data_IF_968024983165
#
_entry.id   IF_968024983165
#
_cell.length_a   1.000
_cell.length_b   1.000
_cell.length_c   1.000
_cell.angle_alpha   90.00
_cell.angle_beta   90.00
_cell.angle_gamma   90.00
#
_symmetry.space_group_name_H-M   'P 1'
#
loop_
_entity.id
_entity.type
_entity.pdbx_description
1 polymer ?
#
# COMPACT_ATOMS: atom_id res chain seq x y z
N UNK A 1 6.10 11.32 5.93
CA UNK A 1 5.69 9.95 4.49
C UNK A 1 4.68 9.29 5.18
N UNK A 2 4.30 8.51 4.58
CA UNK A 2 3.36 6.97 5.11
C UNK A 2 3.31 6.09 4.37
N UNK A 3 3.28 4.76 5.72
CA UNK A 3 3.34 3.49 5.27
C UNK A 3 3.02 2.78 6.26
N UNK A 4 2.46 2.11 5.74
CA UNK A 4 1.56 0.40 6.42
C UNK A 4 2.55 -0.46 6.24
N UNK A 5 2.22 -1.46 6.92
CA UNK A 5 2.49 -2.61 7.38
C UNK A 5 2.99 -3.89 6.05
N UNK A 6 2.27 -3.25 5.51
CA UNK A 6 1.99 -4.25 3.96
C UNK A 6 1.43 -3.35 2.59
N UNK A 7 2.53 -2.22 2.51
CA UNK A 7 1.93 -1.03 1.36
C UNK A 7 3.87 -0.34 1.31
N UNK A 8 3.51 0.28 0.20
CA UNK A 8 4.04 1.12 -0.39
C UNK A 8 4.70 2.52 0.46
N UNK A 9 5.42 3.29 0.36
CA UNK A 9 5.08 4.70 1.14
C UNK A 9 4.65 5.75 0.39
N UNK A 10 4.31 5.96 0.86
CA UNK A 10 3.68 7.43 -0.28
C UNK A 10 3.86 8.81 0.70
N UNK A 11 3.99 9.85 -0.41
CA UNK A 11 4.17 10.97 0.17
C UNK A 11 3.27 11.67 -0.10
N UNK A 12 2.23 12.04 0.83
CA UNK A 12 1.60 13.37 0.90
C UNK A 12 1.88 14.75 1.63
N UNK A 13 1.00 15.71 0.21
CA UNK A 13 1.27 16.98 0.62
C UNK A 13 0.27 17.97 1.16
N UNK A 14 -0.98 17.65 1.06
CA UNK A 14 -2.19 18.48 1.23
C UNK A 14 -3.06 17.12 2.51
N UNK A 15 -4.40 18.28 3.24
CA UNK A 15 -4.56 17.63 4.14
C UNK A 15 -5.61 16.84 3.68
N UNK A 16 -6.04 16.91 2.39
CA UNK A 16 -7.48 16.12 1.95
C UNK A 16 -7.04 16.00 0.59
N UNK A 17 -5.94 15.07 0.52
CA UNK A 17 -5.98 14.74 -1.36
C UNK A 17 -6.91 14.33 -2.05
N UNK A 18 -7.33 14.31 -3.32
CA UNK A 18 -7.99 13.21 -3.83
C UNK A 18 -7.36 13.00 -5.07
N UNK A 19 -7.90 11.77 -5.46
CA UNK A 19 -7.35 11.21 -6.83
C UNK A 19 -8.25 11.05 -7.77
N UNK A 20 -7.95 11.29 -9.23
CA UNK A 20 -9.17 10.65 -10.15
C UNK A 20 -9.25 9.63 -10.29
N UNK A 21 -7.88 8.45 -10.58
CA UNK A 21 -7.64 7.35 -10.70
C UNK A 21 -7.36 6.93 -9.95
N UNK A 22 -7.59 6.02 -9.05
CA UNK A 22 -7.21 5.24 -8.17
C UNK A 22 -5.34 4.80 -7.68
N UNK A 23 -4.64 5.41 -6.92
CA UNK A 23 -2.86 4.83 -7.08
C UNK A 23 -2.21 5.91 -7.72
N UNK A 24 -2.80 6.57 -8.18
CA UNK A 24 -2.09 8.23 -9.20
C UNK A 24 -1.65 9.13 -8.27
N UNK A 25 -2.05 9.40 -7.26
CA UNK A 25 -2.04 10.67 -6.59
C UNK A 25 -0.39 10.68 -6.02
N UNK A 26 -0.04 11.87 -6.77
CA UNK A 26 1.18 12.29 -6.76
C UNK A 26 1.75 13.56 -5.78
N UNK A 27 2.45 14.00 -4.71
CA UNK A 27 3.06 15.30 -4.18
C UNK A 27 4.20 16.14 -5.00
N UNK A 28 3.30 17.45 -5.21
CA UNK A 28 3.95 18.36 -5.98
C UNK A 28 4.58 19.23 -5.08
N UNK A 29 4.22 19.77 -4.12
CA UNK A 29 4.53 20.78 -3.12
C UNK A 29 3.86 20.58 -2.56
N UNK A 30 4.52 20.86 -0.85
CA UNK A 30 4.47 20.80 0.32
C UNK A 30 3.27 21.83 1.10
N UNK A 31 2.39 21.37 1.36
CA UNK A 31 1.12 22.95 1.80
C UNK A 31 0.76 21.82 3.12
N UNK A 32 1.08 21.16 3.81
CA UNK A 32 0.44 20.61 4.99
C UNK A 32 1.47 21.58 6.04
N UNK A 33 0.44 22.35 6.52
CA UNK A 33 1.05 23.10 8.06
C UNK A 33 1.21 22.69 9.39
N UNK A 34 1.64 22.31 10.04
CA UNK A 34 1.48 21.87 11.44
C UNK A 34 1.30 23.04 12.54
N UNK A 35 0.52 22.87 12.80
CA UNK A 35 -0.04 23.94 14.22
C UNK A 35 0.12 23.33 15.52
N UNK A 36 0.13 24.06 16.48
CA UNK A 36 0.21 23.46 18.02
C UNK A 36 -0.74 23.08 18.32
N UNK A 37 -0.65 22.33 19.05
CA UNK A 37 -2.37 21.19 19.44
C UNK A 37 -2.54 20.23 18.53
N UNK A 38 -3.54 19.30 18.91
CA UNK A 38 -4.17 18.26 17.95
C UNK A 38 -4.12 18.70 16.56
N UNK A 39 -4.38 18.01 15.11
CA UNK A 39 -4.45 17.97 13.94
C UNK A 39 -4.86 17.14 13.09
N UNK A 40 -5.98 16.71 13.11
CA UNK A 40 -6.23 15.69 12.20
C UNK A 40 -5.67 15.77 10.46
N UNK A 41 -4.93 14.82 10.03
CA UNK A 41 -4.78 14.84 9.35
C UNK A 41 -5.84 13.48 7.97
N UNK A 42 -6.47 14.24 7.31
CA UNK A 42 -7.56 13.33 6.43
C UNK A 42 -6.55 13.05 5.17
N UNK A 43 -6.65 11.31 4.89
CA UNK A 43 -6.48 10.80 3.66
C UNK A 43 -7.19 9.90 2.96
N UNK A 44 -8.21 10.18 3.36
CA UNK A 44 -8.99 9.03 2.29
C UNK A 44 -9.45 9.42 1.18
N UNK A 45 -9.19 10.56 0.87
CA UNK A 45 -9.04 10.53 -0.86
C UNK A 45 -8.14 9.74 -1.46
N UNK A 46 -7.25 9.27 -1.02
CA UNK A 46 -6.34 8.59 -2.19
C UNK A 46 -6.07 7.23 -1.38
N UNK A 47 -5.63 6.25 -2.17
CA UNK A 47 -5.09 5.10 -1.70
C UNK A 47 -3.88 5.34 -1.74
N UNK A 48 -3.62 4.35 -0.78
CA UNK A 48 -2.22 3.46 -0.44
C UNK A 48 -2.09 2.10 -0.74
N UNK A 49 -1.04 1.72 -1.94
CA UNK A 49 -0.61 0.82 -2.90
C UNK A 49 -0.17 -0.40 -1.73
N UNK A 50 -1.16 -1.04 -1.71
CA UNK A 50 -0.33 -2.63 -1.00
C UNK A 50 0.64 -3.44 -1.97
N UNK A 51 1.28 -4.44 -0.73
CA UNK A 51 1.87 -5.13 -1.94
C UNK A 51 3.95 -5.69 -1.61
N UNK A 52 4.40 -4.64 -0.69
CA UNK A 52 5.53 -4.01 0.14
C UNK A 52 5.33 -5.06 1.59
N UNK A 53 4.92 -6.36 1.15
CA UNK A 53 5.36 -7.28 2.47
C UNK A 53 5.97 -7.24 3.15
N UNK A 54 5.79 -7.81 4.59
CA UNK A 54 6.66 -7.62 5.69
C UNK A 54 8.39 -8.49 5.62
N UNK A 55 9.26 -7.66 6.30
CA UNK A 55 10.67 -7.65 5.34
C UNK A 55 10.48 -6.62 4.41
N UNK A 56 9.80 -5.54 4.56
CA UNK A 56 10.13 -4.55 3.42
C UNK A 56 11.21 -3.68 2.88
N UNK A 57 10.78 -3.47 1.60
CA UNK A 57 12.42 -3.22 1.23
C UNK A 57 12.06 -1.81 0.09
N UNK A 58 11.00 -1.37 0.36
CA UNK A 58 10.40 -0.09 -0.25
C UNK A 58 9.63 -0.44 -1.69
N UNK A 59 9.86 -1.55 -2.34
CA UNK A 59 9.34 -1.92 -3.60
C UNK A 59 8.47 -3.38 -3.81
N UNK A 60 7.89 -3.01 -4.26
CA UNK A 60 6.80 -4.55 -5.21
C UNK A 60 7.08 -4.78 -5.94
N UNK A 61 7.85 -6.40 -5.57
CA UNK A 61 8.90 -7.31 -6.38
C UNK A 61 8.51 -8.55 -6.67
N UNK A 62 9.40 -9.73 -7.34
CA UNK A 62 9.03 -10.60 -7.53
C UNK A 62 8.83 -11.60 -6.21
N UNK A 63 9.92 -11.25 -5.38
CA UNK A 63 9.73 -11.94 -4.05
C UNK A 63 8.41 -11.90 -3.25
N UNK A 64 7.76 -10.32 -3.12
CA UNK A 64 6.27 -10.38 -2.91
C UNK A 64 5.14 -11.39 -3.67
N UNK A 65 5.44 -11.05 -5.16
CA UNK A 65 4.12 -11.85 -5.89
C UNK A 65 4.83 -13.25 -5.63
N UNK A 66 5.82 -14.46 -5.72
CA UNK A 66 5.82 -15.40 -5.70
C UNK A 66 5.45 -16.18 -3.97
N UNK A 67 5.78 -14.52 -2.87
CA UNK A 67 5.34 -15.39 -1.33
C UNK A 67 3.64 -15.30 -1.56
N UNK A 68 2.80 -14.52 -2.06
CA UNK A 68 1.87 -14.52 -2.03
C UNK A 68 1.00 -15.45 -3.01
N UNK A 69 1.65 -16.24 -3.89
CA UNK A 69 1.15 -16.85 -4.99
C UNK A 69 1.60 -18.40 -4.56
N UNK A 70 2.73 -18.33 -3.52
CA UNK A 70 2.89 -19.94 -3.21
C UNK A 70 2.23 -20.03 -1.75
N UNK A 71 1.54 -18.52 -1.30
CA UNK A 71 0.70 -19.29 -0.19
C UNK A 71 -0.70 -18.93 -0.64
N UNK A 72 -1.11 -19.40 -1.66
CA UNK A 72 -2.62 -19.32 -2.26
C UNK A 72 -3.70 -20.25 -1.16
N UNK A 73 -4.88 -20.14 -0.67
CA UNK A 73 -5.54 -20.85 -0.41
C UNK A 73 -5.05 -20.69 1.74
N UNK A 74 -3.48 -20.45 2.09
CA UNK A 74 -3.49 -20.14 3.20
C UNK A 74 -4.26 -19.60 4.12
N UNK A 75 -4.38 -20.32 5.74
CA UNK A 75 -5.05 -19.95 6.15
C UNK A 75 -3.93 -19.67 7.67
N UNK A 76 -2.73 -19.77 7.55
CA UNK A 76 -1.86 -19.84 8.70
C UNK A 76 -1.50 -18.41 9.18
N UNK A 77 -1.52 -18.62 10.28
CA UNK A 77 -1.66 -17.17 11.14
C UNK A 77 -0.17 -16.20 10.64
N UNK A 78 0.85 -17.06 10.41
CA UNK A 78 2.11 -16.27 10.37
C UNK A 78 2.11 -15.63 8.83
N UNK A 79 1.58 -17.02 7.59
CA UNK A 79 1.36 -16.59 6.60
C UNK A 79 0.26 -15.72 6.17
N UNK A 80 -0.89 -15.92 7.04
CA UNK A 80 -1.64 -14.48 6.75
C UNK A 80 -1.17 -13.15 7.51
N UNK A 81 -0.87 -12.98 8.46
CA UNK A 81 0.17 -11.77 8.98
C UNK A 81 0.95 -11.16 7.85
N UNK A 82 1.35 -11.93 6.74
CA UNK A 82 2.24 -11.16 6.07
C UNK A 82 1.61 -10.88 4.84
N UNK A 83 0.85 -12.06 4.38
CA UNK A 83 0.12 -11.91 2.96
C UNK A 83 -0.99 -11.67 2.22
N UNK A 84 -2.18 -11.73 3.53
CA UNK A 84 -3.59 -11.43 3.27
C UNK A 84 -3.62 -9.83 3.49
N UNK A 85 -3.88 -9.22 2.40
CA UNK A 85 -4.00 -7.73 2.14
C UNK A 85 -5.18 -6.86 2.44
N UNK A 86 -6.26 -7.82 2.14
CA UNK A 86 -7.81 -7.43 2.46
C UNK A 86 -8.27 -7.63 3.64
N UNK A 87 -7.42 -8.47 4.31
CA UNK A 87 -7.44 -8.66 6.03
C UNK A 87 -8.65 -9.61 6.31
N UNK A 88 -9.16 -10.58 5.38
CA UNK A 88 -9.94 -11.48 5.46
C UNK A 88 -9.78 -13.01 5.92
N UNK A 89 -8.67 -12.80 6.52
CA UNK A 89 -7.59 -13.95 6.89
C UNK A 89 -7.65 -15.43 6.16
N UNK A 90 -7.49 -15.25 4.75
CA UNK A 90 -7.37 -16.26 4.07
C UNK A 90 -6.25 -15.61 2.81
N UNK A 91 -5.58 -15.96 2.47
CA UNK A 91 -4.03 -15.73 0.97
C UNK A 91 -4.87 -16.05 -0.10
N UNK A 92 -5.61 -15.11 -1.07
CA UNK A 92 -6.37 -15.75 -2.09
C UNK A 92 -5.78 -14.98 -3.63
N UNK A 93 -6.74 -14.94 -4.24
CA UNK A 93 -6.64 -14.58 -5.52
C UNK A 93 -6.81 -12.81 -5.54
N UNK A 94 -7.78 -12.55 -4.67
CA UNK A 94 -7.71 -11.08 -3.96
C UNK A 94 -6.44 -10.52 -4.22
N UNK A 95 -5.40 -11.02 -3.17
CA UNK A 95 -4.50 -10.59 -2.43
C UNK A 95 -3.44 -10.37 -3.71
N UNK A 96 -3.50 -11.70 -4.31
CA UNK A 96 -2.98 -11.61 -5.49
C UNK A 96 -2.88 -10.81 -6.47
N UNK A 97 -4.41 -10.06 -7.22
CA UNK A 97 -5.07 -9.18 -7.55
C UNK A 97 -4.42 -7.68 -7.63
N UNK A 98 -4.23 -7.62 -5.64
CA UNK A 98 -4.01 -6.22 -5.17
C UNK A 98 -2.64 -6.20 -5.45
N UNK A 99 -1.63 -6.87 -5.43
CA UNK A 99 -0.35 -6.96 -5.62
C UNK A 99 0.06 -6.26 -7.29
N UNK A 100 -0.53 -7.37 -8.32
CA UNK A 100 -0.47 -6.75 -9.65
C UNK A 100 -0.89 -5.65 -10.35
N UNK A 101 -2.57 -5.35 -9.52
CA UNK A 101 -2.84 -3.55 -9.76
C UNK A 101 -1.58 -2.58 -8.92
N UNK A 102 -1.11 -3.20 -8.07
CA UNK A 102 -0.42 -2.27 -7.46
C UNK A 102 1.26 -2.04 -8.32
N UNK A 103 1.64 -2.94 -9.05
CA UNK A 103 2.63 -3.11 -10.01
C UNK A 103 1.93 -1.79 -11.63
N UNK A 104 1.16 -1.80 -12.07
CA UNK A 104 0.78 -1.46 -12.43
C UNK A 104 0.45 0.33 -12.51
N UNK A 105 1.12 0.93 -11.24
CA UNK A 105 0.83 2.48 -11.45
C UNK A 105 3.01 2.59 -10.89
N UNK A 106 3.47 1.45 -10.77
CA UNK A 106 4.93 1.56 -9.89
C UNK A 106 5.81 0.24 -10.98
N UNK A 107 5.47 0.12 -11.78
CA UNK A 107 6.99 -0.47 -13.23
C UNK A 107 7.70 0.53 -13.53
N UNK A 108 7.24 1.87 -13.28
CA UNK A 108 8.25 2.84 -13.94
C UNK A 108 8.35 4.23 -13.43
N UNK A 109 8.20 4.31 -11.62
CA UNK A 109 8.32 5.11 -11.14
C UNK A 109 10.05 4.61 -10.27
N UNK A 110 11.37 5.62 -10.61
CA UNK A 110 12.17 5.68 -10.13
C UNK A 110 12.62 7.00 -9.19
#
# INVERSE_FOLDING_TARGET
MIKGPKHLQKKICVNNPLEVIPGTYNCKKGEITLQNGEQTLDFLGIYLLAGDLPLQNGLIDAVDIIYVKSNLGSKDPEVVSRADLNLDGIVDSQDYTMIINALSFKYDET
#
